data_IF_085080024597
#
_entry.id   IF_085080024597
#
_cell.length_a   1.000
_cell.length_b   1.000
_cell.length_c   1.000
_cell.angle_alpha   90.00
_cell.angle_beta   90.00
_cell.angle_gamma   90.00
#
_symmetry.space_group_name_H-M   'P 1'
#
loop_
_entity.id
_entity.type
_entity.pdbx_description
1 polymer ?
#
# COMPACT_ATOMS: atom_id res chain seq x y z
N UNK A 1 4.17 49.67 14.62
CA UNK A 1 4.74 48.30 14.58
C UNK A 1 4.77 47.89 13.14
N UNK A 2 5.55 47.06 12.30
CA UNK A 2 5.62 46.66 10.98
C UNK A 2 4.38 45.80 10.89
N UNK A 3 3.71 45.36 9.91
CA UNK A 3 2.62 44.55 10.01
C UNK A 3 3.63 42.85 9.29
N UNK A 4 4.62 43.03 8.95
CA UNK A 4 5.60 41.70 8.80
C UNK A 4 5.84 41.14 10.68
N UNK A 5 6.23 42.14 11.19
CA UNK A 5 6.75 41.27 12.38
C UNK A 5 5.88 40.82 13.32
N UNK A 6 4.31 41.44 13.26
CA UNK A 6 3.12 40.79 14.03
C UNK A 6 2.59 39.79 13.42
N UNK A 7 3.19 39.03 12.01
CA UNK A 7 2.89 37.80 11.23
C UNK A 7 3.71 37.20 12.33
N UNK A 8 5.02 37.92 11.86
CA UNK A 8 5.86 36.94 12.19
C UNK A 8 5.82 36.27 13.78
N UNK A 9 5.28 37.27 14.43
CA UNK A 9 4.70 37.03 16.21
C UNK A 9 3.48 35.87 16.35
N UNK A 10 2.33 36.50 15.20
CA UNK A 10 1.79 34.81 14.89
C UNK A 10 1.74 33.70 15.26
N UNK A 11 2.95 33.53 13.91
CA UNK A 11 3.18 32.62 13.62
C UNK A 11 3.98 31.91 14.70
N UNK A 12 4.93 32.73 15.29
CA UNK A 12 5.75 32.03 16.22
C UNK A 12 5.17 31.38 17.69
N UNK A 13 4.05 32.33 17.50
CA UNK A 13 3.18 31.97 19.20
C UNK A 13 2.27 30.53 18.55
N UNK A 14 1.59 30.40 17.43
CA UNK A 14 1.31 29.22 16.92
C UNK A 14 1.75 27.85 17.07
N UNK A 15 3.18 28.15 16.76
CA UNK A 15 4.22 26.96 16.47
C UNK A 15 3.99 26.49 17.73
N UNK A 16 4.41 27.34 19.09
CA UNK A 16 4.50 27.15 19.85
C UNK A 16 3.58 26.65 21.05
N UNK A 17 2.73 26.78 20.68
CA UNK A 17 1.12 26.49 20.99
C UNK A 17 1.30 25.06 20.91
N UNK A 18 1.57 24.58 19.56
CA UNK A 18 1.16 23.02 18.57
C UNK A 18 2.38 22.56 19.68
N UNK A 19 3.46 22.85 19.63
CA UNK A 19 4.64 22.20 20.50
C UNK A 19 4.33 21.92 22.08
N UNK A 20 3.84 22.99 22.59
CA UNK A 20 3.14 22.35 24.13
C UNK A 20 2.39 21.86 23.82
N UNK A 21 1.09 21.36 23.51
CA UNK A 21 0.07 20.70 23.14
C UNK A 21 1.02 19.24 23.09
N UNK A 22 1.95 18.96 21.93
CA UNK A 22 2.56 17.89 21.65
C UNK A 22 3.56 17.28 22.92
N UNK A 23 4.16 18.26 23.74
CA UNK A 23 4.80 17.61 25.26
C UNK A 23 3.83 17.70 26.31
N UNK A 24 2.45 17.96 26.62
CA UNK A 24 1.76 17.53 27.81
C UNK A 24 0.95 16.99 27.57
N UNK A 25 0.07 16.69 26.08
CA UNK A 25 -0.88 15.52 26.25
C UNK A 25 0.39 14.85 25.07
N UNK A 26 0.90 13.88 25.49
CA UNK A 26 1.23 12.19 25.08
C UNK A 26 0.05 11.45 24.30
N UNK A 27 -0.20 11.78 23.48
CA UNK A 27 -1.13 10.74 22.70
C UNK A 27 -0.70 9.48 22.85
N UNK A 28 -1.56 8.65 23.85
CA UNK A 28 -1.80 7.39 24.01
C UNK A 28 -1.56 6.43 22.66
N UNK A 29 -0.25 6.00 22.71
CA UNK A 29 0.43 5.02 21.59
C UNK A 29 -0.74 3.77 21.70
N UNK A 30 -1.73 3.99 21.09
CA UNK A 30 -2.08 2.45 20.70
C UNK A 30 -1.12 1.17 20.85
N UNK A 31 -1.25 0.50 21.54
CA UNK A 31 -0.32 -0.94 21.79
C UNK A 31 -0.35 -1.43 20.46
N UNK A 32 1.21 -1.71 19.76
CA UNK A 32 1.16 -2.57 18.96
C UNK A 32 1.58 -3.71 19.79
N UNK A 33 1.07 -4.75 19.44
CA UNK A 33 0.90 -6.20 19.73
C UNK A 33 2.13 -6.47 19.02
N UNK A 34 3.23 -6.65 19.06
CA UNK A 34 4.39 -7.28 18.93
C UNK A 34 4.52 -9.08 18.44
N UNK A 35 3.88 -9.49 17.59
CA UNK A 35 3.80 -10.82 17.28
C UNK A 35 4.65 -11.51 16.90
N UNK A 36 5.48 -11.98 18.06
CA UNK A 36 6.94 -12.54 18.00
C UNK A 36 6.94 -14.28 17.45
N UNK A 37 5.96 -14.62 16.25
CA UNK A 37 6.43 -16.49 16.01
C UNK A 37 7.48 -16.74 15.60
N UNK A 38 8.03 -17.11 16.86
CA UNK A 38 9.71 -18.00 16.48
C UNK A 38 8.91 -19.49 16.31
N UNK A 39 9.23 -20.07 15.28
CA UNK A 39 9.26 -21.76 15.11
C UNK A 39 9.36 -22.24 16.39
N UNK A 40 8.86 -22.89 16.76
CA UNK A 40 8.85 -24.45 17.54
C UNK A 40 7.58 -25.43 17.62
N UNK A 41 7.82 -26.45 16.41
CA UNK A 41 6.91 -28.04 16.89
C UNK A 41 7.19 -27.89 17.94
N UNK A 42 6.20 -28.62 18.97
CA UNK A 42 5.68 -30.08 19.53
C UNK A 42 4.30 -30.25 20.63
N UNK A 43 3.99 -30.81 20.58
CA UNK A 43 2.66 -31.78 21.30
C UNK A 43 2.67 -31.26 22.88
N UNK A 44 1.96 -31.49 23.44
CA UNK A 44 1.61 -31.96 24.44
C UNK A 44 -0.10 -31.82 24.88
N UNK A 45 -0.67 -32.91 24.88
CA UNK A 45 -2.29 -32.91 25.61
C UNK A 45 -2.25 -32.76 26.83
N UNK A 46 -2.83 -31.89 27.42
CA UNK A 46 -3.58 -31.93 28.48
C UNK A 46 -4.99 -31.61 28.97
N UNK A 47 -6.57 -31.81 29.24
CA UNK A 47 -7.39 -31.64 29.56
C UNK A 47 -7.17 -30.32 30.76
N UNK A 48 -8.51 -29.09 30.76
CA UNK A 48 -9.25 -28.33 31.63
C UNK A 48 -9.92 -27.25 31.12
N UNK A 49 -11.01 -26.92 31.90
CA UNK A 49 -12.57 -27.09 31.73
C UNK A 49 -12.63 -25.61 30.34
N UNK A 50 -13.65 -25.85 30.14
CA UNK A 50 -14.37 -25.05 28.93
C UNK A 50 -14.40 -23.65 29.63
N UNK A 51 -14.01 -22.48 29.07
CA UNK A 51 -14.42 -21.09 29.18
C UNK A 51 -15.36 -20.68 27.91
N UNK A 52 -16.82 -20.17 27.82
CA UNK A 52 -17.52 -19.88 26.70
C UNK A 52 -16.35 -18.80 25.88
N UNK A 53 -15.60 -18.93 25.15
CA UNK A 53 -15.50 -18.92 23.46
C UNK A 53 -16.75 -18.26 23.15
N UNK A 54 -16.36 -16.55 23.45
CA UNK A 54 -16.77 -15.89 22.12
C UNK A 54 -16.65 -16.48 20.90
N UNK A 55 -17.52 -16.87 20.40
CA UNK A 55 -16.72 -17.62 18.96
C UNK A 55 -17.24 -16.09 18.01
N UNK A 56 -16.51 -15.52 18.11
CA UNK A 56 -16.24 -14.09 16.94
C UNK A 56 -15.91 -14.73 15.86
N UNK A 57 -17.33 -15.05 15.00
CA UNK A 57 -17.47 -15.82 13.79
C UNK A 57 -16.21 -15.72 12.87
N UNK A 58 -15.49 -16.26 12.30
CA UNK A 58 -14.34 -15.72 11.37
C UNK A 58 -15.01 -15.51 10.19
N UNK A 59 -15.03 -14.23 9.48
CA UNK A 59 -15.34 -14.18 8.12
C UNK A 59 -15.46 -15.50 7.13
N UNK A 60 -16.12 -15.86 6.62
CA UNK A 60 -15.98 -16.80 5.69
C UNK A 60 -15.65 -16.45 4.57
N UNK A 61 -14.43 -16.65 4.16
CA UNK A 61 -13.68 -15.75 3.33
C UNK A 61 -14.02 -16.88 2.12
N UNK A 62 -14.04 -15.93 1.09
CA UNK A 62 -14.30 -16.64 -0.26
C UNK A 62 -12.84 -17.56 -1.32
N UNK A 63 -13.06 -18.70 -1.67
CA UNK A 63 -11.82 -19.32 -1.86
C UNK A 63 -11.39 -19.36 -3.14
N UNK A 64 -10.46 -19.33 -3.78
CA UNK A 64 -9.37 -18.83 -5.18
C UNK A 64 -10.36 -19.38 -6.30
N UNK A 65 -11.55 -20.20 -6.29
CA UNK A 65 -11.89 -21.09 -7.21
C UNK A 65 -13.52 -19.95 -7.30
N UNK A 66 -13.95 -19.80 -6.22
CA UNK A 66 -14.92 -18.95 -5.90
C UNK A 66 -14.71 -17.54 -6.76
N UNK A 67 -13.37 -16.90 -6.18
CA UNK A 67 -13.52 -15.58 -6.99
C UNK A 67 -13.39 -15.06 -8.16
N UNK A 68 -13.50 -16.22 -9.27
CA UNK A 68 -13.31 -16.34 -10.15
C UNK A 68 -14.80 -15.90 -10.58
N UNK A 69 -15.91 -16.03 -10.14
CA UNK A 69 -17.53 -16.35 -10.58
C UNK A 69 -18.04 -14.96 -10.20
N UNK A 70 -17.04 -14.41 -8.96
CA UNK A 70 -17.20 -13.01 -8.32
C UNK A 70 -16.71 -11.93 -9.59
N UNK A 71 -18.48 -10.78 -9.99
CA UNK A 71 -17.84 -9.92 -10.30
C UNK A 71 -16.98 -8.38 -10.36
N UNK A 72 -15.96 -7.50 -10.94
CA UNK A 72 -15.38 -6.87 -10.15
C UNK A 72 -16.41 -5.97 -9.09
N UNK A 73 -17.68 -5.80 -9.38
CA UNK A 73 -18.40 -4.55 -8.17
C UNK A 73 -18.12 -5.35 -6.87
N UNK A 74 -18.79 -6.77 -6.69
CA UNK A 74 -18.60 -7.69 -5.51
C UNK A 74 -16.85 -7.46 -5.18
N UNK A 75 -16.10 -8.07 -5.89
CA UNK A 75 -14.52 -8.15 -5.54
C UNK A 75 -14.36 -7.02 -4.85
N UNK A 76 -15.08 -5.56 -5.11
CA UNK A 76 -14.22 -4.28 -5.19
C UNK A 76 -15.72 -4.17 -3.70
N UNK A 77 -16.50 -4.15 -3.15
CA UNK A 77 -17.12 -4.64 -2.13
C UNK A 77 -16.60 -5.22 -0.85
N UNK A 78 -15.83 -6.50 -1.23
CA UNK A 78 -15.46 -7.46 -0.69
C UNK A 78 -13.96 -7.03 0.15
N UNK A 79 -13.22 -6.32 -1.18
CA UNK A 79 -11.79 -5.72 -0.81
C UNK A 79 -12.28 -4.53 0.22
N UNK A 80 -13.20 -3.85 0.40
CA UNK A 80 -13.28 -2.78 1.06
C UNK A 80 -13.89 -3.49 1.96
N UNK A 81 -14.23 -4.39 2.93
CA UNK A 81 -14.86 -4.94 3.71
C UNK A 81 -13.70 -5.42 4.60
N UNK A 82 -12.66 -6.51 3.98
CA UNK A 82 -11.99 -7.91 3.97
C UNK A 82 -9.96 -7.19 3.81
N UNK A 83 -10.07 -5.91 3.42
CA UNK A 83 -8.25 -5.52 2.78
C UNK A 83 -7.34 -5.66 3.58
N UNK A 84 -7.97 -5.57 5.36
CA UNK A 84 -6.97 -5.70 6.83
C UNK A 84 -7.06 -7.24 7.12
N UNK A 85 -7.33 -8.33 6.21
CA UNK A 85 -7.45 -9.77 6.40
C UNK A 85 -7.10 -10.34 5.27
N UNK A 86 -7.12 -9.77 3.97
CA UNK A 86 -6.76 -10.55 2.99
C UNK A 86 -6.31 -9.87 1.89
N UNK A 87 -5.24 -10.43 1.06
CA UNK A 87 -5.14 -9.76 -0.69
C UNK A 87 -5.62 -9.86 -1.57
N UNK A 88 -6.72 -11.72 -1.39
CA UNK A 88 -6.92 -12.06 -2.03
C UNK A 88 -8.35 -11.18 -3.22
N UNK A 89 -8.53 -10.16 -2.93
CA UNK A 89 -9.82 -9.60 -3.60
C UNK A 89 -8.67 -8.42 -4.18
N UNK A 90 -7.87 -7.96 -4.00
CA UNK A 90 -7.35 -6.77 -4.74
C UNK A 90 -6.70 -7.71 -5.83
N UNK A 91 -6.10 -8.59 -5.01
CA UNK A 91 -5.11 -9.08 -6.10
C UNK A 91 -6.08 -9.59 -7.16
N UNK A 92 -7.28 -10.26 -7.05
CA UNK A 92 -7.90 -10.84 -8.15
C UNK A 92 -8.81 -9.67 -9.24
N UNK A 93 -8.64 -8.47 -8.60
CA UNK A 93 -9.25 -7.01 -9.34
C UNK A 93 -8.12 -6.68 -9.54
N UNK A 94 -6.78 -6.81 -9.28
CA UNK A 94 -6.04 -6.27 -10.13
C UNK A 94 -5.34 -7.35 -11.68
N UNK A 95 -5.25 -8.59 -11.50
CA UNK A 95 -5.31 -9.49 -12.13
C UNK A 95 -6.13 -9.63 -13.75
N UNK A 96 -7.67 -9.16 -13.60
CA UNK A 96 -8.59 -9.33 -14.39
C UNK A 96 -7.71 -8.01 -15.21
N UNK A 97 -8.14 -6.69 -14.44
CA UNK A 97 -7.40 -5.26 -14.80
C UNK A 97 -6.64 -5.60 -15.84
N UNK A 98 -5.64 -6.09 -15.42
CA UNK A 98 -4.07 -6.44 -16.48
C UNK A 98 -4.07 -6.93 -17.34
N UNK A 99 -5.14 -8.54 -17.61
CA UNK A 99 -5.16 -9.37 -18.21
C UNK A 99 -5.71 -8.68 -19.21
N UNK A 100 -6.43 -7.36 -19.69
CA UNK A 100 -6.94 -6.68 -20.65
C UNK A 100 -6.35 -5.89 -21.00
N UNK A 101 -4.90 -5.69 -20.48
CA UNK A 101 -4.09 -4.61 -21.12
C UNK A 101 -2.38 -5.26 -21.50
N UNK A 102 -1.95 -4.32 -22.51
CA UNK A 102 -0.75 -4.70 -23.39
C UNK A 102 0.46 -5.27 -21.74
N UNK A 103 0.83 -6.80 -22.26
CA UNK A 103 2.22 -7.48 -21.18
C UNK A 103 2.77 -6.25 -20.77
N UNK A 104 3.49 -5.33 -21.35
CA UNK A 104 4.58 -4.52 -20.46
C UNK A 104 3.32 -2.85 -19.78
N UNK A 105 2.18 -3.39 -19.99
CA UNK A 105 1.70 -2.02 -19.06
C UNK A 105 1.18 -2.54 -17.69
N UNK A 106 1.32 -1.79 -16.50
CA UNK A 106 0.77 -2.21 -15.19
C UNK A 106 -0.41 -1.02 -14.35
N UNK A 107 -1.62 -1.65 -14.65
CA UNK A 107 -2.45 -0.61 -14.27
C UNK A 107 -2.94 -0.72 -12.62
N UNK A 108 -2.54 0.35 -11.86
CA UNK A 108 -2.79 0.44 -11.05
C UNK A 108 -4.07 1.29 -10.46
N UNK A 109 -4.79 1.23 -11.27
CA UNK A 109 -5.74 2.90 -10.90
C UNK A 109 -6.65 1.75 -9.84
N UNK A 110 -7.21 0.65 -9.57
CA UNK A 110 -8.13 0.55 -8.85
C UNK A 110 -6.92 -0.02 -7.30
N UNK A 111 -5.91 0.46 -7.04
CA UNK A 111 -5.85 -0.51 -5.95
C UNK A 111 -5.39 0.82 -5.12
N UNK A 112 -5.55 0.39 -3.79
CA UNK A 112 -5.19 1.36 -2.88
C UNK A 112 -3.48 1.20 -2.89
N UNK A 113 -2.94 2.58 -2.60
CA UNK A 113 -1.46 2.73 -2.56
C UNK A 113 -0.37 1.43 -1.61
N UNK A 114 -0.92 1.33 -0.31
CA UNK A 114 0.06 0.09 -0.18
C UNK A 114 0.22 -1.11 -1.36
N UNK A 115 -1.25 -1.26 -1.39
CA UNK A 115 -1.63 -2.50 -2.67
C UNK A 115 -0.70 -2.54 -3.74
N UNK A 116 -0.28 -1.46 -4.87
CA UNK A 116 0.60 -0.72 -5.49
C UNK A 116 1.36 -1.04 -5.23
N UNK A 117 2.45 -0.90 -3.92
CA UNK A 117 3.81 -1.25 -4.19
C UNK A 117 3.76 -3.01 -3.85
N UNK A 118 3.20 -3.47 -3.02
CA UNK A 118 2.65 -5.28 -3.44
C UNK A 118 2.98 -5.82 -4.84
N UNK A 119 1.86 -4.78 -5.62
CA UNK A 119 1.72 -5.24 -6.87
C UNK A 119 3.40 -5.29 -7.75
N UNK A 120 3.81 -3.69 -8.02
CA UNK A 120 4.65 -3.29 -8.50
C UNK A 120 6.02 -4.27 -8.14
N UNK A 121 5.97 -4.55 -6.60
CA UNK A 121 7.19 -5.80 -6.23
C UNK A 121 6.82 -7.10 -7.15
N UNK A 122 5.75 -7.77 -7.61
CA UNK A 122 5.72 -9.43 -7.95
C UNK A 122 5.68 -8.89 -9.21
N UNK A 123 5.27 -7.90 -10.05
CA UNK A 123 4.71 -7.65 -11.56
C UNK A 123 5.57 -7.06 -12.25
N UNK A 124 6.61 -5.95 -11.37
CA UNK A 124 8.03 -5.95 -12.39
C UNK A 124 8.88 -6.79 -12.78
N UNK A 125 9.51 -6.83 -13.80
CA UNK A 125 10.47 -8.18 -14.06
C UNK A 125 11.57 -7.80 -12.80
N UNK A 126 12.29 -8.75 -12.45
CA UNK A 126 13.38 -9.29 -11.82
C UNK A 126 14.81 -9.41 -12.14
N UNK A 127 14.68 -8.50 -13.60
CA UNK A 127 16.32 -8.54 -14.30
C UNK A 127 16.29 -6.74 -15.03
N UNK A 128 16.91 -6.72 -15.43
CA UNK A 128 16.78 -5.32 -16.61
C UNK A 128 15.28 -5.41 -16.95
N UNK A 129 14.73 -4.04 -16.80
CA UNK A 129 13.70 -4.27 -17.65
C UNK A 129 13.82 -2.83 -19.10
N UNK A 130 13.56 -3.23 -19.83
CA UNK A 130 13.68 -2.65 -21.22
C UNK A 130 12.79 -1.45 -21.23
N UNK A 131 11.57 -1.69 -21.14
CA UNK A 131 10.34 -1.32 -21.63
C UNK A 131 8.94 -1.46 -20.29
N UNK A 132 8.37 -0.50 -18.91
CA UNK A 132 7.24 -0.86 -18.49
C UNK A 132 6.46 0.47 -18.39
N UNK A 133 5.23 0.53 -18.41
CA UNK A 133 4.64 1.45 -18.50
C UNK A 133 3.13 1.32 -17.17
N UNK A 134 3.42 2.04 -16.12
CA UNK A 134 2.59 2.13 -14.86
C UNK A 134 1.61 2.95 -15.32
N UNK A 135 0.36 2.82 -15.30
CA UNK A 135 -0.90 3.21 -15.63
C UNK A 135 -1.93 3.91 -14.48
N UNK A 136 -2.18 5.02 -14.31
CA UNK A 136 -3.87 4.95 -13.25
C UNK A 136 -2.75 5.51 -11.82
N UNK A 137 -1.77 6.27 -11.90
CA UNK A 137 -1.46 6.99 -10.89
C UNK A 137 -1.73 8.43 -11.24
N UNK A 138 -2.64 8.41 -10.55
CA UNK A 138 -3.70 9.88 -10.91
C UNK A 138 -2.94 10.65 -11.07
N UNK A 139 -3.19 11.98 -11.90
CA UNK A 139 -2.51 13.14 -12.18
C UNK A 139 -2.28 14.39 -11.14
N UNK A 140 -2.90 14.14 -9.89
CA UNK A 140 -2.92 14.96 -9.05
C UNK A 140 -1.18 15.19 -8.69
N UNK A 141 -0.34 16.44 -8.95
CA UNK A 141 0.48 17.00 -8.63
C UNK A 141 0.93 16.37 -7.37
N UNK A 142 2.34 15.83 -6.44
CA UNK A 142 2.17 15.13 -5.40
C UNK A 142 1.54 14.63 -4.28
N UNK A 143 0.34 13.66 -4.69
CA UNK A 143 -0.33 12.62 -4.37
C UNK A 143 0.58 11.78 -3.65
N UNK A 144 0.63 11.32 -2.41
CA UNK A 144 0.95 11.07 -1.58
C UNK A 144 1.70 9.28 -2.51
N UNK A 145 0.53 9.07 -3.42
CA UNK A 145 0.96 7.76 -4.03
C UNK A 145 1.96 7.89 -4.91
N UNK A 146 1.67 9.09 -5.80
CA UNK A 146 2.85 9.16 -7.10
C UNK A 146 4.15 9.12 -6.22
N UNK A 147 4.46 10.08 -4.78
CA UNK A 147 5.72 10.13 -4.24
C UNK A 147 6.11 8.91 -3.65
N UNK A 148 5.40 7.81 -3.04
CA UNK A 148 5.47 6.42 -2.61
C UNK A 148 5.73 5.81 -4.28
N UNK A 149 5.21 5.87 -4.65
CA UNK A 149 5.61 4.75 -5.92
C UNK A 149 7.22 5.34 -6.55
N UNK A 150 7.04 6.76 -7.08
CA UNK A 150 8.79 6.80 -7.15
C UNK A 150 10.35 6.74 -6.37
N UNK A 151 9.40 6.81 -4.84
CA UNK A 151 10.58 6.69 -3.82
C UNK A 151 11.01 4.83 -4.11
N UNK A 152 9.68 4.40 -4.01
CA UNK A 152 10.25 2.53 -4.28
C UNK A 152 11.04 2.72 -5.45
N UNK A 153 9.96 2.82 -6.82
CA UNK A 153 10.96 2.67 -7.66
C UNK A 153 12.45 3.20 -7.88
N UNK A 154 13.01 4.33 -7.24
CA UNK A 154 14.21 5.05 -7.16
C UNK A 154 14.87 3.46 -6.21
N UNK A 155 14.27 3.00 -5.55
CA UNK A 155 15.33 2.33 -4.23
C UNK A 155 15.38 0.95 -5.32
N UNK A 156 14.31 0.27 -5.84
CA UNK A 156 14.66 -0.55 -6.78
C UNK A 156 15.23 -0.37 -7.91
N UNK A 157 15.62 0.32 -8.33
CA UNK A 157 16.40 1.05 -9.62
C UNK A 157 17.83 1.28 -9.06
N UNK A 158 17.98 1.27 -8.89
CA UNK A 158 19.02 2.16 -7.78
C UNK A 158 20.69 0.82 -8.80
N UNK A 159 20.41 0.23 -8.72
CA UNK A 159 21.63 -0.85 -9.08
C UNK A 159 21.21 -0.43 -10.89
N UNK A 160 20.71 0.02 -11.68
CA UNK A 160 20.38 -0.23 -13.12
C UNK A 160 20.70 1.22 -13.22
N UNK A 161 21.36 1.64 -13.83
CA UNK A 161 22.15 3.08 -13.66
C UNK A 161 21.25 3.62 -14.98
N UNK A 162 21.27 2.96 -16.00
CA UNK A 162 20.40 2.84 -17.53
C UNK A 162 19.08 2.87 -17.19
N UNK A 163 18.20 3.26 -16.35
CA UNK A 163 17.59 2.90 -15.87
C UNK A 163 16.49 4.20 -15.60
N UNK A 164 15.73 5.16 -17.16
CA UNK A 164 15.75 6.22 -16.89
C UNK A 164 13.63 5.96 -16.48
N UNK A 165 12.85 7.12 -15.44
CA UNK A 165 11.73 7.03 -14.90
C UNK A 165 10.76 8.72 -15.56
N UNK A 166 10.24 8.35 -16.12
CA UNK A 166 9.19 9.50 -16.90
C UNK A 166 8.53 9.45 -16.86
N UNK A 167 7.81 10.89 -16.35
CA UNK A 167 6.32 10.69 -16.31
C UNK A 167 5.62 11.44 -17.38
N UNK A 168 4.47 10.67 -18.15
CA UNK A 168 3.21 11.18 -18.94
C UNK A 168 2.06 11.16 -18.88
N UNK A 169 1.63 12.30 -17.95
CA UNK A 169 0.03 12.51 -17.53
C UNK A 169 -0.13 11.51 -16.14
N UNK A 170 -1.13 10.80 -16.53
CA UNK A 170 -1.20 9.29 -15.46
C UNK A 170 -0.35 8.36 -15.64
N UNK A 171 0.70 7.72 -16.19
CA UNK A 171 1.62 7.54 -17.03
C UNK A 171 2.75 7.36 -15.82
N UNK A 172 3.56 6.63 -15.88
CA UNK A 172 5.17 6.47 -15.57
C UNK A 172 5.56 5.04 -16.65
N UNK A 173 6.21 5.66 -17.44
CA UNK A 173 7.12 4.75 -17.87
C UNK A 173 8.93 4.83 -17.18
N UNK A 174 9.00 3.40 -17.21
CA UNK A 174 10.37 3.20 -17.14
C UNK A 174 10.90 2.63 -18.68
N UNK A 175 12.12 3.04 -18.98
CA UNK A 175 12.95 2.80 -20.02
C UNK A 175 14.52 1.93 -19.37
N UNK A 176 15.20 1.56 -20.05
CA UNK A 176 16.21 1.14 -20.15
C UNK A 176 17.20 0.94 -21.73
N UNK A 177 18.12 1.72 -21.77
CA UNK A 177 18.80 1.47 -22.93
C UNK A 177 19.84 0.42 -22.99
N UNK A 178 20.01 -0.69 -21.90
CA UNK A 178 20.50 -1.82 -22.37
C UNK A 178 20.07 -3.33 -22.22
N UNK A 179 18.76 -3.22 -21.77
CA UNK A 179 18.25 -4.24 -21.72
C UNK A 179 18.38 -5.35 -22.89
#
# INVERSE_FOLDING_TARGET
>A
MDPAQLFCAFLISAMLSLFLKSIIFPEKKKKTVIIEDRRKSLISSSQRPETPKSHVARPEMHDVQELKHLTIVELQNFNAQFSRFTDRYWREIFRRQNDAHHPDHINVSRLQTPNIITALDEYLPHGPIKEVTIIGLIPKPFSSRKCEVMRYLKDRLSTSPDAELSFSEDRLRITSDKA
#
